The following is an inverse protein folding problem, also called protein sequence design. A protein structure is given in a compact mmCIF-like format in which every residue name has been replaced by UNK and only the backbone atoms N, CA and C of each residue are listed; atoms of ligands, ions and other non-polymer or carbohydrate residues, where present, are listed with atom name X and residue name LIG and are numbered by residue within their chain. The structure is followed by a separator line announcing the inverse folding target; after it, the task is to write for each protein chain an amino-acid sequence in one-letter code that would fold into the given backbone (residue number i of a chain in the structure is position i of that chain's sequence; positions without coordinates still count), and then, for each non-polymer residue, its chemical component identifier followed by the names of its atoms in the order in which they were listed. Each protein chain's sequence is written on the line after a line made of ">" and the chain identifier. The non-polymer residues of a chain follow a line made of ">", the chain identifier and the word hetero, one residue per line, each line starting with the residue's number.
data_IF_515086567370
#
_entry.id   IF_515086567370
#
_cell.length_a   1.000
_cell.length_b   1.000
_cell.length_c   1.000
_cell.angle_alpha   90.00
_cell.angle_beta   90.00
_cell.angle_gamma   90.00
#
_symmetry.space_group_name_H-M   'P 1'
#
loop_
_entity.id
_entity.type
_entity.pdbx_description
1 polymer ?
#
# COMPACT_ATOMS: atom_id res chain seq x y z
N UNK A 1 -5.45 21.72 23.04
CA UNK A 1 -4.52 22.28 21.88
C UNK A 1 -4.17 21.12 21.24
N UNK A 2 -4.23 19.99 21.26
CA UNK A 2 -3.91 18.47 21.14
C UNK A 2 -4.83 17.98 19.50
N UNK A 3 -6.02 18.30 18.96
CA UNK A 3 -6.80 17.95 18.64
C UNK A 3 -6.45 18.78 17.18
N UNK A 4 -6.30 19.92 16.61
CA UNK A 4 -6.61 20.90 15.31
C UNK A 4 -4.88 20.57 15.20
N UNK A 5 -3.82 19.86 16.19
CA UNK A 5 -2.55 19.29 15.68
C UNK A 5 -2.50 18.11 15.04
N UNK A 6 -3.39 17.41 15.46
CA UNK A 6 -3.62 15.68 14.85
C UNK A 6 -4.42 16.14 13.67
N UNK A 7 -5.42 16.97 13.19
CA UNK A 7 -6.08 17.45 11.88
C UNK A 7 -4.93 18.00 11.12
N UNK A 8 -4.17 18.90 11.28
CA UNK A 8 -3.53 19.60 10.32
C UNK A 8 -2.18 18.42 10.13
N UNK A 9 -1.90 18.02 10.85
CA UNK A 9 -0.83 17.21 10.82
C UNK A 9 -1.09 15.66 9.89
N UNK A 10 -2.18 15.28 10.07
CA UNK A 10 -3.05 14.29 9.19
C UNK A 10 -3.78 14.94 7.92
N UNK A 11 -3.66 15.83 7.82
CA UNK A 11 -4.00 16.55 6.46
C UNK A 11 -2.91 16.77 5.60
N UNK A 12 -1.68 17.74 6.54
CA UNK A 12 -0.17 17.19 5.63
C UNK A 12 0.38 15.74 5.04
N UNK A 13 -0.28 14.61 5.69
CA UNK A 13 0.01 13.40 5.37
C UNK A 13 -0.29 13.48 3.93
N UNK A 14 -1.91 13.16 4.26
CA UNK A 14 -2.62 13.03 3.09
C UNK A 14 -2.76 13.58 1.90
N UNK A 15 -1.94 15.46 2.00
CA UNK A 15 -1.57 15.61 0.51
C UNK A 15 -0.13 15.33 0.20
N UNK A 16 0.49 14.63 1.07
CA UNK A 16 2.04 14.15 0.74
C UNK A 16 1.87 12.67 -0.10
N UNK A 17 0.84 11.76 0.74
CA UNK A 17 0.45 10.72 -0.02
C UNK A 17 -0.66 10.84 -1.41
N UNK A 18 -1.19 12.00 -1.80
CA UNK A 18 -1.77 12.38 -2.88
C UNK A 18 -0.69 12.83 -3.63
N UNK A 19 0.53 13.51 -3.54
CA UNK A 19 1.42 13.52 -4.33
C UNK A 19 2.29 12.96 -4.80
N UNK A 20 2.12 11.40 -4.32
CA UNK A 20 2.92 10.01 -4.26
C UNK A 20 2.08 9.32 -5.14
N UNK A 21 0.95 9.87 -5.44
CA UNK A 21 -0.18 8.78 -6.03
C UNK A 21 -0.31 7.58 -5.75
N UNK A 22 -0.77 7.89 -4.20
CA UNK A 22 -0.89 6.91 -3.39
C UNK A 22 -2.39 7.10 -2.69
N UNK A 23 -2.94 6.26 -2.22
CA UNK A 23 -4.08 6.45 -1.07
C UNK A 23 -4.03 7.40 -0.07
N UNK A 24 -4.66 8.39 0.29
CA UNK A 24 -4.47 9.13 1.32
C UNK A 24 -4.99 8.39 3.12
N UNK A 25 -5.77 7.11 2.47
CA UNK A 25 -5.92 6.13 3.98
C UNK A 25 -4.43 5.53 4.61
N UNK A 26 -4.43 6.78 5.83
CA UNK A 26 -3.29 5.83 6.65
C UNK A 26 -3.78 4.81 7.22
N UNK A 27 -3.57 3.72 7.30
CA UNK A 27 -3.72 2.25 7.96
C UNK A 27 -3.05 2.42 9.53
N UNK A 28 -1.47 2.81 9.15
CA UNK A 28 -0.62 2.75 10.56
C UNK A 28 0.36 4.05 10.41
N UNK A 29 0.60 4.67 11.60
CA UNK A 29 1.63 5.56 11.88
C UNK A 29 2.33 5.56 13.22
N UNK A 30 3.81 5.70 13.20
CA UNK A 30 4.25 5.71 14.57
C UNK A 30 3.65 7.19 15.49
N UNK A 31 3.52 6.71 16.42
CA UNK A 31 2.70 7.46 17.95
C UNK A 31 4.05 8.59 18.01
N UNK A 32 5.12 8.25 18.18
CA UNK A 32 6.24 9.40 18.87
C UNK A 32 7.44 8.75 17.39
N UNK A 33 7.76 10.02 17.29
CA UNK A 33 8.88 10.67 16.02
C UNK A 33 9.99 9.41 16.81
N UNK A 34 10.43 8.78 15.56
CA UNK A 34 11.36 7.78 15.65
C UNK A 34 12.84 8.69 15.03
N UNK A 35 14.19 8.56 15.23
CA UNK A 35 15.47 9.07 14.71
C UNK A 35 15.89 8.25 13.79
N UNK A 36 16.53 8.96 12.47
CA UNK A 36 17.56 8.17 11.59
C UNK A 36 18.92 8.96 11.46
N UNK A 37 19.86 8.76 11.78
CA UNK A 37 21.12 9.18 11.46
C UNK A 37 21.65 9.42 10.18
N UNK A 38 21.43 10.73 9.93
CA UNK A 38 22.11 11.53 7.81
C UNK A 38 22.35 12.32 8.41
N UNK A 39 23.49 12.46 7.19
CA UNK A 39 24.65 13.89 7.15
C UNK A 39 25.65 14.09 8.55
N UNK A 40 25.35 12.93 9.67
CA UNK A 40 26.48 13.02 10.31
C UNK A 40 25.19 13.94 11.94
N UNK A 41 23.78 14.00 11.65
CA UNK A 41 22.69 14.60 12.28
C UNK A 41 22.09 13.65 12.36
N UNK A 42 21.03 13.53 14.14
CA UNK A 42 19.79 12.95 13.87
C UNK A 42 18.53 13.64 13.73
N UNK A 43 18.22 12.99 12.66
CA UNK A 43 16.70 13.30 12.16
C UNK A 43 15.28 13.14 12.61
N UNK A 44 14.39 13.80 13.65
CA UNK A 44 13.21 13.03 13.48
C UNK A 44 12.56 12.74 12.65
N UNK A 45 11.86 11.49 12.65
CA UNK A 45 11.04 10.97 11.25
C UNK A 45 9.90 10.40 11.83
N UNK A 46 9.23 10.05 11.10
CA UNK A 46 7.75 9.00 11.13
C UNK A 46 7.91 7.85 10.33
N UNK A 47 7.02 6.55 10.38
CA UNK A 47 6.54 5.63 9.67
C UNK A 47 4.66 6.06 9.58
N UNK A 48 4.52 5.83 8.29
CA UNK A 48 3.12 6.14 7.80
C UNK A 48 2.91 4.97 6.71
N UNK A 49 1.95 3.72 7.09
CA UNK A 49 1.53 3.06 6.18
C UNK A 49 0.38 3.47 5.72
N UNK A 50 0.21 2.97 4.30
CA UNK A 50 -1.03 2.82 3.23
C UNK A 50 -1.04 1.41 3.02
N UNK A 51 -2.23 1.24 2.36
CA UNK A 51 -2.50 -0.55 2.10
C UNK A 51 -1.49 -0.93 0.84
N UNK A 52 -0.89 0.23 0.51
CA UNK A 52 -0.06 -0.36 -0.52
C UNK A 52 1.89 -0.59 0.02
N UNK A 53 2.07 1.01 0.60
CA UNK A 53 3.29 1.11 0.75
C UNK A 53 3.93 1.99 2.68
N UNK A 54 4.59 1.52 2.80
CA UNK A 54 5.37 2.14 4.14
C UNK A 54 6.25 2.98 3.40
N UNK A 55 6.02 4.93 4.27
CA UNK A 55 6.50 6.08 4.30
C UNK A 55 7.64 6.23 5.28
N UNK A 56 8.53 6.33 4.90
CA UNK A 56 9.45 7.27 5.47
C UNK A 56 9.46 8.94 6.20
N UNK A 57 8.76 9.37 6.70
CA UNK A 57 8.30 11.08 6.70
C UNK A 57 9.45 11.75 7.23
N UNK A 58 10.18 12.79 6.86
CA UNK A 58 10.38 13.74 7.73
C UNK A 58 9.83 15.08 9.05
N UNK A 59 9.75 14.51 10.03
CA UNK A 59 8.56 15.26 11.11
C UNK A 59 8.99 17.11 10.37
N UNK A 60 9.83 17.31 10.62
CA UNK A 60 10.62 19.30 10.42
C UNK A 60 10.17 19.26 8.91
N UNK A 61 9.01 19.95 8.68
CA UNK A 61 8.32 20.36 7.32
C UNK A 61 7.73 19.04 6.16
N UNK A 62 6.96 18.10 7.28
CA UNK A 62 6.46 16.86 6.69
C UNK A 62 7.21 16.66 4.95
N UNK A 63 8.00 16.34 4.93
CA UNK A 63 9.00 16.04 3.52
C UNK A 63 9.09 14.70 3.56
N UNK A 64 8.43 13.73 2.20
CA UNK A 64 9.20 12.29 1.92
C UNK A 64 10.81 11.69 2.55
N UNK A 65 11.03 11.18 2.70
CA UNK A 65 12.45 10.26 2.49
C UNK A 65 12.36 9.40 2.01
N UNK A 66 11.42 8.42 1.64
CA UNK A 66 11.61 6.79 1.17
C UNK A 66 10.12 6.44 1.20
N UNK A 67 9.95 5.49 0.81
CA UNK A 67 8.66 4.21 0.65
C UNK A 67 9.43 2.59 0.46
N UNK A 68 8.63 1.95 0.70
CA UNK A 68 8.95 0.58 0.38
C UNK A 68 7.23 -0.18 0.66
N UNK A 69 7.18 -0.50 -0.59
CA UNK A 69 5.87 -1.41 -0.75
C UNK A 69 6.02 -2.42 0.07
N UNK A 70 4.85 -2.68 0.56
CA UNK A 70 4.20 -3.26 1.63
C UNK A 70 4.51 -4.88 1.65
N UNK A 71 4.46 -5.27 0.23
CA UNK A 71 4.72 -6.47 -0.17
C UNK A 71 6.34 -7.10 -0.30
N UNK A 72 7.29 -5.90 -0.08
CA UNK A 72 8.74 -6.65 -0.26
C UNK A 72 9.27 -6.11 0.41
N UNK A 73 8.74 -5.36 1.94
CA UNK A 73 10.06 -5.26 3.09
C UNK A 73 9.84 -6.19 4.24
N UNK A 74 11.50 -6.04 4.63
CA UNK A 74 11.65 -6.87 5.94
C UNK A 74 11.76 -5.85 7.09
N UNK A 75 11.70 -6.77 8.22
CA UNK A 75 12.39 -5.45 9.89
C UNK A 75 13.11 -6.21 10.99
N UNK A 76 13.98 -6.14 10.71
CA UNK A 76 14.84 -6.75 12.11
C UNK A 76 15.64 -5.38 13.13
N UNK A 77 15.31 -5.98 14.14
CA UNK A 77 15.23 -4.94 15.90
C UNK A 77 16.33 -5.83 16.67
N UNK A 78 16.88 -4.38 17.05
CA UNK A 78 18.18 -4.89 18.14
C UNK A 78 18.33 -3.73 19.07
N UNK A 79 17.87 -3.81 20.09
CA UNK A 79 17.34 -3.37 21.23
C UNK A 79 16.09 -1.84 20.89
N UNK A 80 16.78 -0.66 20.81
CA UNK A 80 16.05 0.45 20.79
C UNK A 80 15.98 0.70 19.08
N UNK A 81 16.70 0.02 18.19
CA UNK A 81 16.78 -0.01 17.35
C UNK A 81 16.21 -1.11 15.74
N UNK A 82 15.67 -0.11 14.74
CA UNK A 82 14.97 -1.37 14.01
C UNK A 82 15.36 -1.17 12.75
N UNK A 83 16.05 -2.17 12.01
CA UNK A 83 16.40 -1.80 10.14
C UNK A 83 15.07 -2.34 9.29
N UNK A 84 14.86 -1.45 8.73
CA UNK A 84 13.65 -1.72 7.46
C UNK A 84 14.75 -1.74 6.46
N UNK A 85 14.42 -2.77 5.37
CA UNK A 85 15.03 -3.07 4.02
C UNK A 85 13.94 -3.99 2.74
N UNK A 86 14.70 -3.77 1.67
CA UNK A 86 13.68 -4.28 0.62
C UNK A 86 14.22 -6.23 1.16
N UNK A 87 13.43 -7.00 0.81
CA UNK A 87 13.50 -8.32 0.70
C UNK A 87 13.41 -9.12 -0.77
N UNK A 88 14.58 -9.01 -1.11
CA UNK A 88 15.17 -9.19 -2.42
C UNK A 88 14.82 -10.71 -2.50
N UNK A 89 14.60 -11.48 -1.81
CA UNK A 89 14.34 -12.82 -2.16
C UNK A 89 13.18 -13.01 -2.21
N UNK A 90 11.84 -12.08 -1.50
CA UNK A 90 10.88 -12.02 -1.99
C UNK A 90 10.01 -11.40 -3.63
N UNK A 91 11.38 -10.40 -4.06
CA UNK A 91 11.07 -9.93 -5.41
C UNK A 91 11.33 -11.12 -5.99
N UNK A 92 12.15 -11.78 -5.94
CA UNK A 92 12.54 -12.84 -6.84
C UNK A 92 11.86 -14.29 -7.15
N UNK A 93 10.98 -14.29 -6.09
CA UNK A 93 10.21 -15.89 -6.00
C UNK A 93 8.56 -15.19 -6.84
N UNK A 94 8.23 -14.03 -7.00
CA UNK A 94 6.88 -13.19 -7.25
C UNK A 94 6.92 -13.29 -9.27
N UNK A 95 8.01 -13.57 -9.77
CA UNK A 95 8.39 -13.71 -11.37
C UNK A 95 8.55 -15.03 -11.67
N UNK A 96 7.48 -15.53 -12.22
CA UNK A 96 7.66 -16.69 -12.66
C UNK A 96 7.80 -16.46 -14.28
N UNK A 97 7.85 -15.19 -15.01
CA UNK A 97 8.09 -15.59 -16.28
C UNK A 97 9.51 -14.59 -16.88
N UNK A 98 10.28 -13.74 -15.67
CA UNK A 98 11.70 -13.59 -16.03
C UNK A 98 11.54 -11.88 -15.96
N UNK A 99 10.62 -11.34 -16.45
CA UNK A 99 9.81 -9.83 -16.60
C UNK A 99 9.63 -9.69 -15.53
N UNK A 100 10.94 -8.85 -15.08
CA UNK A 100 11.47 -7.63 -13.42
C UNK A 100 9.65 -6.63 -13.68
N UNK A 101 9.22 -7.32 -13.29
CA UNK A 101 7.93 -6.50 -12.57
C UNK A 101 8.21 -5.72 -11.67
N UNK A 102 9.26 -5.11 -11.36
CA UNK A 102 9.78 -3.73 -10.83
C UNK A 102 8.08 -3.05 -11.06
N UNK A 103 7.43 -3.36 -10.06
CA UNK A 103 6.76 -1.86 -10.23
C UNK A 103 7.72 -1.23 -9.44
N UNK A 104 8.15 -0.25 -10.76
CA UNK A 104 8.33 0.99 -11.31
C UNK A 104 7.80 1.97 -10.54
N UNK A 105 6.81 2.06 -10.22
CA UNK A 105 6.42 2.81 -8.97
C UNK A 105 6.11 2.67 -7.78
N UNK A 106 7.36 2.47 -7.48
CA UNK A 106 7.61 1.76 -6.11
C UNK A 106 9.05 2.13 -4.93
N UNK A 107 10.27 2.39 -5.41
CA UNK A 107 11.14 2.68 -4.90
C UNK A 107 11.54 3.83 -5.05
N UNK A 108 10.79 5.20 -4.68
CA UNK A 108 10.97 6.11 -4.69
C UNK A 108 11.44 6.79 -3.12
N UNK A 109 12.81 6.62 -3.32
CA UNK A 109 13.76 6.93 -2.23
C UNK A 109 15.26 6.78 -2.30
N UNK A 110 15.79 7.21 -1.30
CA UNK A 110 17.26 7.00 -1.73
C UNK A 110 17.91 5.92 -0.86
N UNK A 111 16.77 5.11 -0.45
CA UNK A 111 16.85 3.74 1.14
C UNK A 111 16.43 2.33 0.84
N UNK A 112 17.42 1.92 0.44
CA UNK A 112 17.43 0.50 0.10
C UNK A 112 17.11 -0.04 1.67
N UNK A 113 17.94 0.14 2.44
CA UNK A 113 17.83 -0.10 3.89
C UNK A 113 17.81 1.03 4.53
N UNK A 114 17.40 1.41 6.07
CA UNK A 114 17.36 2.28 7.05
C UNK A 114 17.05 1.79 8.42
N UNK A 115 18.24 2.12 9.03
CA UNK A 115 17.91 2.38 10.28
C UNK A 115 17.52 3.38 11.45
N UNK A 116 16.68 3.21 12.16
CA UNK A 116 16.24 3.86 12.78
C UNK A 116 15.82 3.46 14.44
N UNK A 117 16.03 4.68 15.27
CA UNK A 117 16.32 4.57 16.90
C UNK A 117 14.61 5.48 17.29
N UNK A 118 14.33 4.71 18.50
CA UNK A 118 13.21 4.76 19.04
C UNK A 118 13.88 5.53 20.32
N UNK A 119 12.74 5.76 21.38
CA UNK A 119 12.99 6.51 22.84
C UNK A 119 13.20 4.87 23.98
N UNK A 120 12.27 3.98 23.08
CA UNK A 120 12.95 2.74 24.27
C UNK A 120 12.64 1.29 23.41
N UNK A 121 13.12 0.16 24.13
CA UNK A 121 13.25 -0.92 23.37
C UNK A 121 11.22 -1.37 23.24
N UNK A 122 10.72 -1.56 24.12
CA UNK A 122 9.52 -1.79 23.93
C UNK A 122 8.73 -1.20 22.93
N UNK A 123 9.11 0.53 22.58
CA UNK A 123 8.43 0.87 21.85
C UNK A 123 8.71 0.51 20.14
N UNK A 124 9.81 0.00 20.43
CA UNK A 124 10.82 -0.48 18.93
C UNK A 124 10.18 -2.47 18.82
N UNK A 125 9.60 -2.41 19.82
CA UNK A 125 8.60 -4.35 20.05
C UNK A 125 7.35 -3.70 18.96
N UNK A 126 7.17 -2.92 19.63
CA UNK A 126 5.36 -2.20 19.16
C UNK A 126 5.26 -1.85 17.88
N UNK A 127 6.41 -0.65 17.49
CA UNK A 127 6.46 -0.61 15.91
C UNK A 127 6.87 -1.87 14.83
N UNK A 128 7.82 -2.42 15.36
CA UNK A 128 8.29 -3.88 14.66
C UNK A 128 7.03 -5.35 14.48
N UNK A 129 6.43 -5.43 15.64
CA UNK A 129 5.15 -5.92 15.19
C UNK A 129 4.15 -5.66 14.60
N UNK A 130 4.04 -4.47 14.43
CA UNK A 130 2.90 -3.83 13.54
C UNK A 130 3.30 -3.68 11.94
N UNK A 131 4.46 -3.47 12.38
CA UNK A 131 5.43 -3.21 10.46
C UNK A 131 5.16 -4.87 9.81
N UNK A 132 5.60 -6.50 10.56
CA UNK A 132 5.49 -7.34 10.43
C UNK A 132 3.79 -7.74 9.92
N UNK A 133 2.80 -7.45 10.72
CA UNK A 133 1.67 -7.51 10.24
C UNK A 133 1.13 -6.86 9.13
N UNK A 134 1.63 -5.63 9.01
CA UNK A 134 1.10 -4.76 7.63
C UNK A 134 1.91 -5.85 6.61
N UNK A 135 3.23 -6.06 6.35
CA UNK A 135 4.00 -6.99 5.02
C UNK A 135 3.25 -8.16 5.19
N UNK A 136 3.23 -9.09 6.42
CA UNK A 136 2.52 -10.29 6.29
C UNK A 136 0.90 -10.11 5.60
N UNK A 137 0.10 -9.22 5.86
CA UNK A 137 -0.94 -8.88 5.24
C UNK A 137 -1.38 -8.82 4.09
N UNK A 138 0.29 -8.04 3.27
CA UNK A 138 -0.13 -7.67 2.45
C UNK A 138 0.63 -8.45 1.03
N UNK A 139 1.23 -9.21 1.79
CA UNK A 139 2.04 -10.33 1.01
C UNK A 139 0.51 -11.57 0.92
N UNK A 140 0.05 -12.00 1.72
CA UNK A 140 -1.05 -12.61 2.18
C UNK A 140 -2.34 -12.07 0.85
N UNK A 141 -2.62 -10.59 0.71
CA UNK A 141 -3.59 -10.37 -0.30
C UNK A 141 -3.19 -10.49 -1.48
N UNK A 142 -2.10 -10.34 -1.87
CA UNK A 142 -1.17 -10.74 -2.97
C UNK A 142 -1.22 -11.97 -3.50
N UNK A 143 -0.40 -13.02 -2.61
CA UNK A 143 -0.64 -14.44 -2.66
C UNK A 143 -2.32 -14.68 -3.21
N UNK A 144 -3.67 -14.62 -2.37
CA UNK A 144 -5.03 -14.53 -2.99
C UNK A 144 -5.21 -14.23 -4.22
N UNK A 145 -4.69 -13.14 -4.80
CA UNK A 145 -5.03 -12.22 -6.01
C UNK A 145 -4.31 -13.26 -7.13
N UNK A 146 -3.38 -13.32 -6.98
CA UNK A 146 -2.66 -14.50 -7.73
C UNK A 146 -2.69 -15.62 -8.03
N UNK A 147 -3.81 -16.54 -7.04
CA UNK A 147 -4.45 -17.40 -7.08
C UNK A 147 -5.99 -17.30 -8.27
N UNK A 148 -5.42 -18.15 -9.79
CA UNK A 148 -6.45 -17.91 -10.34
C UNK A 148 -7.67 -18.36 -10.47
N UNK A 149 -8.46 -17.20 -10.32
CA UNK A 149 -10.35 -17.67 -9.99
C UNK A 149 -10.45 -19.24 -10.86
N UNK A 150 -10.43 -20.52 -10.12
CA UNK A 150 -11.08 -21.77 -11.16
C UNK A 150 -12.55 -21.15 -11.42
N UNK A 151 -12.77 -20.50 -12.15
CA UNK A 151 -14.00 -20.79 -12.73
C UNK A 151 -14.43 -22.04 -13.37
N UNK A 152 -15.39 -22.92 -12.56
CA UNK A 152 -15.51 -23.76 -12.50
C UNK A 152 -16.20 -23.74 -14.01
N UNK A 153 -15.17 -24.25 -15.53
CA UNK A 153 -14.83 -25.08 -16.67
C UNK A 153 -16.20 -26.35 -16.60
N UNK A 154 -17.52 -26.15 -17.09
CA UNK A 154 -18.52 -26.98 -17.49
C UNK A 154 -19.01 -27.87 -16.62
N UNK A 155 -20.59 -28.22 -16.62
CA UNK A 155 -21.19 -29.42 -15.95
C UNK A 155 -22.67 -29.19 -16.05
N UNK A 156 -23.15 -28.82 -16.59
CA UNK A 156 -24.96 -28.62 -16.83
C UNK A 156 -25.71 -27.48 -16.17
N UNK A 157 -25.80 -26.76 -16.89
CA UNK A 157 -26.78 -25.84 -17.54
C UNK A 157 -27.71 -26.99 -17.75
N UNK A 158 -29.24 -27.72 -16.42
CA UNK A 158 -30.22 -27.67 -16.05
C UNK A 158 -31.05 -26.72 -16.39
N UNK A 159 -31.90 -25.84 -17.27
CA UNK A 159 -32.96 -24.93 -17.47
C UNK A 159 -33.98 -26.07 -16.84
N UNK A 160 -34.38 -25.92 -16.39
CA UNK A 160 -36.05 -26.48 -16.18
C UNK A 160 -36.47 -25.93 -15.18
N UNK A 161 -37.52 -24.91 -14.63
CA UNK A 161 -38.18 -24.09 -15.82
C UNK A 161 -39.02 -23.23 -15.92
N UNK A 162 -40.19 -22.64 -17.01
CA UNK A 162 -41.23 -22.12 -16.29
C UNK A 162 -41.58 -20.97 -15.99
N UNK A 163 -41.05 -19.60 -17.99
CA UNK A 163 -42.16 -19.05 -18.15
C UNK A 163 -41.50 -18.59 -19.45
N UNK A 164 -42.24 -18.84 -20.71
CA UNK A 164 -41.77 -18.19 -22.14
C UNK A 164 -42.72 -16.81 -21.92
N UNK A 165 -42.28 -15.42 -21.63
CA UNK A 165 -42.63 -14.68 -21.99
C UNK A 165 -41.85 -13.96 -23.45
N UNK A 166 -42.14 -14.34 -24.37
CA UNK A 166 -42.11 -13.88 -25.88
C UNK A 166 -42.28 -12.48 -25.81
N UNK A 167 -40.83 -11.57 -25.95
CA UNK A 167 -41.18 -10.44 -26.67
C UNK A 167 -40.02 -10.27 -28.15
N UNK A 168 -40.94 -10.52 -29.03
CA UNK A 168 -40.39 -10.10 -30.03
C UNK A 168 -39.92 -8.60 -30.54
N UNK A 169 -38.31 -8.56 -31.05
CA UNK A 169 -37.45 -7.65 -31.56
C UNK A 169 -38.18 -7.57 -32.88
N UNK A 170 -38.67 -6.08 -33.38
CA UNK A 170 -38.44 -5.94 -34.29
C UNK A 170 -37.99 -4.07 -34.71
N UNK A 171 -36.67 -4.25 -35.24
CA UNK A 171 -36.36 -3.12 -36.11
C UNK A 171 -36.83 -2.02 -36.54
N UNK A 172 -36.87 -0.40 -37.01
CA UNK A 172 -36.27 0.43 -37.76
C UNK A 172 -36.23 1.62 -37.75
N UNK A 173 -35.15 2.24 -38.60
CA UNK A 173 -35.32 3.73 -37.94
C UNK A 173 -36.20 4.16 -38.89
N UNK A 174 -36.25 5.52 -38.24
CA UNK A 174 -36.49 6.51 -39.50
C UNK A 174 -36.71 7.92 -39.06
N UNK A 175 -35.61 8.86 -39.65
CA UNK A 175 -35.51 10.27 -39.40
C UNK A 175 -37.06 11.03 -40.01
N UNK A 176 -37.03 12.39 -39.46
CA UNK A 176 -36.58 13.73 -39.50
C UNK A 176 -37.54 14.62 -39.09
N UNK A 177 -36.13 15.79 -39.27
CA UNK A 177 -37.17 16.97 -38.65
C UNK A 177 -37.75 17.79 -39.72
N UNK A 178 -38.95 18.55 -39.16
CA UNK A 178 -39.33 19.75 -39.64
C UNK A 178 -39.82 20.48 -39.13
N UNK A 179 -39.89 21.71 -39.53
CA UNK A 179 -40.78 22.87 -38.38
C UNK A 179 -42.24 22.95 -39.29
N UNK A 180 -42.75 23.96 -38.13
CA UNK A 180 -43.90 24.81 -38.34
C UNK A 180 -44.48 24.98 -36.96
#
# INVERSE_FOLDING_TARGET
>A
MSKLLNVAKNEKIQLLLREKDDSPHVIYHTERPLRIQRHGRGKKVMLVATSFNLYLIKVKGMRFYGRWPNTCFLTTTSGNSITIRIDKEWLDEVDPDGKRMFLSYGVGGEFESVELLAASSDEMLNVQHNLKEISRNARAHLQMLETPELRPENGNATCAGGKKVTFEEADEEESDDEDE
#
